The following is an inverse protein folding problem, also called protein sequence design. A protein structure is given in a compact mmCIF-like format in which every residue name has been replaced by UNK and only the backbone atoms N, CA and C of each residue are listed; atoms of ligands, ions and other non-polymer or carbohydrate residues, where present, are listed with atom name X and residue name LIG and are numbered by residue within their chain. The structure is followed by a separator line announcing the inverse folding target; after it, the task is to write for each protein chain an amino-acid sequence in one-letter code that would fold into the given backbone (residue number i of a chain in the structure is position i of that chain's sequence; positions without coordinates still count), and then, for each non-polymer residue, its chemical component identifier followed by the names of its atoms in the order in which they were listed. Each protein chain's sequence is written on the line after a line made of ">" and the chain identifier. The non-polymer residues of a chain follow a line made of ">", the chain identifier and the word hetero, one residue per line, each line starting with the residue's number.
data_IF_952710000906
#
_entry.id   IF_952710000906
#
_cell.length_a   1.000
_cell.length_b   1.000
_cell.length_c   1.000
_cell.angle_alpha   90.00
_cell.angle_beta   90.00
_cell.angle_gamma   90.00
#
_symmetry.space_group_name_H-M   'P 1'
#
loop_
_entity.id
_entity.type
_entity.pdbx_description
1 polymer ?
#
# COMPACT_ATOMS: atom_id res chain seq x y z
N UNK A 1 13.37 15.77 11.62
CA UNK A 1 12.76 15.39 10.91
C UNK A 1 11.49 14.74 12.11
N UNK A 2 10.61 13.75 11.22
CA UNK A 2 9.51 13.23 12.04
C UNK A 2 9.46 12.09 10.95
N UNK A 3 10.17 11.32 11.34
CA UNK A 3 9.89 9.74 10.22
C UNK A 3 9.09 8.85 10.91
N UNK A 4 7.89 8.37 10.13
CA UNK A 4 7.03 7.23 9.99
C UNK A 4 7.74 5.96 9.89
N UNK A 5 7.04 4.76 10.98
CA UNK A 5 7.62 3.48 10.94
C UNK A 5 6.70 2.66 11.04
N UNK A 6 6.82 1.50 10.58
CA UNK A 6 5.85 0.21 10.72
C UNK A 6 5.22 0.21 12.26
N UNK A 7 3.91 0.03 12.75
CA UNK A 7 4.05 -0.60 14.18
C UNK A 7 4.47 -1.29 14.59
N UNK A 8 4.84 -2.79 14.30
CA UNK A 8 4.85 -4.14 14.64
C UNK A 8 6.51 -4.01 14.62
N UNK A 9 7.45 -2.52 13.77
CA UNK A 9 8.77 -3.07 14.13
C UNK A 9 9.40 -2.62 15.36
N UNK A 10 10.66 -3.58 16.11
CA UNK A 10 11.07 -3.49 17.20
C UNK A 10 12.27 -2.14 17.61
N UNK A 11 12.72 -2.34 18.53
CA UNK A 11 13.47 -1.46 18.79
C UNK A 11 14.95 -1.25 17.84
N UNK A 12 15.35 -2.56 17.64
CA UNK A 12 16.74 -2.87 17.08
C UNK A 12 16.21 -2.31 15.61
N UNK A 13 15.40 -2.26 15.02
CA UNK A 13 15.03 -1.75 13.33
C UNK A 13 14.64 -0.13 13.40
N UNK A 14 13.84 0.11 15.03
CA UNK A 14 13.76 1.69 14.83
C UNK A 14 15.11 2.30 14.75
N UNK A 15 16.20 1.82 15.88
CA UNK A 15 17.33 2.90 15.99
C UNK A 15 18.22 2.57 14.61
N UNK A 16 18.12 1.55 13.90
CA UNK A 16 18.45 1.53 12.93
C UNK A 16 17.90 2.07 11.37
N UNK A 17 16.69 2.80 11.44
CA UNK A 17 16.08 3.82 11.23
C UNK A 17 16.22 5.47 11.28
N UNK A 18 16.40 5.93 12.86
CA UNK A 18 17.04 6.48 13.33
C UNK A 18 18.81 6.88 12.71
N UNK A 19 19.36 6.12 12.57
CA UNK A 19 20.79 5.80 12.29
C UNK A 19 21.34 6.29 10.47
N UNK A 20 20.30 4.94 10.20
CA UNK A 20 20.06 5.89 8.39
C UNK A 20 20.22 6.80 8.14
N UNK A 21 19.17 7.54 8.69
CA UNK A 21 18.39 9.58 8.69
C UNK A 21 19.49 10.15 9.58
N UNK A 22 20.27 10.03 10.12
CA UNK A 22 21.57 10.45 10.66
C UNK A 22 22.30 10.75 9.85
N UNK A 23 22.82 9.26 9.21
CA UNK A 23 23.94 8.82 8.21
C UNK A 23 23.51 9.78 6.53
N UNK A 24 22.17 10.10 6.42
CA UNK A 24 21.74 11.01 5.52
C UNK A 24 21.61 12.68 5.88
N UNK A 25 22.26 13.17 6.63
CA UNK A 25 22.17 14.52 7.66
C UNK A 25 20.82 14.57 7.88
N UNK A 26 19.87 14.19 7.96
CA UNK A 26 18.86 14.42 9.04
C UNK A 26 18.46 14.56 10.56
N UNK A 27 17.68 15.59 10.59
CA UNK A 27 18.13 15.52 12.67
C UNK A 27 16.66 14.96 12.91
N UNK A 28 16.64 13.66 13.45
CA UNK A 28 15.58 13.59 13.69
C UNK A 28 14.73 13.56 15.03
N UNK A 29 13.58 14.20 15.22
CA UNK A 29 13.24 14.81 15.98
C UNK A 29 12.39 13.95 17.13
N UNK A 30 11.68 12.61 16.07
CA UNK A 30 10.81 11.82 16.34
C UNK A 30 10.21 10.31 15.37
N UNK A 31 10.36 9.57 15.59
CA UNK A 31 9.74 8.00 15.25
C UNK A 31 8.46 8.28 15.47
N UNK A 32 7.36 7.91 14.95
CA UNK A 32 5.83 7.97 15.21
C UNK A 32 5.35 6.84 13.76
N UNK A 33 4.53 6.03 14.47
CA UNK A 33 3.83 4.65 13.84
C UNK A 33 2.95 5.24 13.08
N UNK A 34 3.32 4.54 11.81
CA UNK A 34 2.45 4.78 10.28
C UNK A 34 0.53 5.07 11.06
N UNK A 35 0.51 3.65 11.60
CA UNK A 35 -1.07 3.88 11.24
C UNK A 35 -1.36 5.01 12.31
N UNK A 36 -0.87 5.45 13.18
CA UNK A 36 -1.12 6.96 14.35
C UNK A 36 -0.84 7.92 12.91
N UNK A 37 0.37 7.92 12.58
CA UNK A 37 0.44 9.11 11.05
C UNK A 37 -0.61 9.04 10.23
N UNK A 38 -1.21 8.27 9.96
CA UNK A 38 -2.25 8.12 8.88
C UNK A 38 -3.94 8.73 9.86
N UNK A 39 -4.20 8.53 11.02
CA UNK A 39 -5.09 8.57 11.60
C UNK A 39 -4.92 9.98 11.77
N UNK A 40 -3.96 10.64 12.48
CA UNK A 40 -3.77 11.89 12.47
C UNK A 40 -3.97 12.96 11.14
N UNK A 41 -3.29 12.41 10.30
CA UNK A 41 -3.72 13.17 8.63
C UNK A 41 -5.26 13.04 8.71
N UNK A 42 -5.62 12.28 8.82
CA UNK A 42 -6.85 12.01 8.25
C UNK A 42 -8.07 12.97 9.34
N UNK A 43 -7.19 13.50 10.52
CA UNK A 43 -7.98 14.39 11.34
C UNK A 43 -9.06 13.43 12.61
N UNK A 44 -8.80 12.36 12.63
CA UNK A 44 -8.95 12.14 13.99
C UNK A 44 -9.08 11.85 15.50
N UNK A 45 -7.66 12.65 15.64
CA UNK A 45 -7.66 13.41 16.53
C UNK A 45 -8.23 14.86 17.08
N UNK A 46 -9.24 15.27 15.27
CA UNK A 46 -9.76 16.34 15.93
C UNK A 46 -11.23 16.75 16.34
N UNK A 47 -11.83 15.25 16.76
CA UNK A 47 -12.97 15.05 17.15
C UNK A 47 -13.22 15.25 18.34
N UNK A 48 -13.92 16.47 18.67
CA UNK A 48 -14.65 16.91 19.83
C UNK A 48 -15.07 16.29 20.85
N UNK A 49 -15.61 15.07 20.69
CA UNK A 49 -16.44 14.56 21.49
C UNK A 49 -15.41 13.35 22.27
N UNK A 50 -14.40 14.24 23.36
CA UNK A 50 -13.46 13.56 24.04
C UNK A 50 -14.15 12.45 25.20
N UNK A 51 -15.25 12.39 25.58
CA UNK A 51 -15.73 11.64 26.43
C UNK A 51 -16.21 9.94 25.77
N UNK A 52 -15.75 9.86 24.80
CA UNK A 52 -15.81 7.99 24.07
C UNK A 52 -14.83 7.65 23.79
N UNK A 53 -14.03 6.34 24.33
CA UNK A 53 -13.10 6.09 23.49
C UNK A 53 -13.68 5.62 22.10
N UNK A 54 -13.07 5.68 21.50
CA UNK A 54 -12.78 5.26 19.91
C UNK A 54 -12.00 3.81 19.37
N UNK A 55 -12.66 3.45 18.59
CA UNK A 55 -11.12 2.25 18.19
C UNK A 55 -11.55 2.22 16.34
N UNK A 56 -10.16 2.69 15.67
CA UNK A 56 -10.18 2.77 14.74
C UNK A 56 -9.35 1.93 13.80
N UNK A 57 -9.81 1.46 13.10
CA UNK A 57 -9.03 0.27 12.23
C UNK A 57 -8.46 1.19 10.70
N UNK A 58 -7.25 1.04 11.06
CA UNK A 58 -5.83 1.16 9.40
C UNK A 58 -6.16 0.75 8.17
N UNK A 59 -6.43 0.43 7.76
CA UNK A 59 -5.77 -0.37 6.52
C UNK A 59 -5.11 0.04 5.55
N UNK A 60 -3.79 -0.21 5.50
CA UNK A 60 -2.55 0.29 4.70
C UNK A 60 -2.07 -0.53 3.81
N UNK A 61 -2.65 -0.65 2.52
CA UNK A 61 -1.97 -1.41 1.23
C UNK A 61 -0.95 -0.24 0.28
N UNK A 62 0.03 -0.26 0.87
CA UNK A 62 1.34 0.52 -0.09
C UNK A 62 1.45 -0.14 -1.28
N UNK A 63 2.92 0.50 -1.92
CA UNK A 63 3.32 -0.29 -2.84
C UNK A 63 3.85 -1.28 -2.78
N UNK A 64 4.45 -2.09 -1.26
CA UNK A 64 4.95 -3.46 -1.96
C UNK A 64 4.66 -4.07 -0.32
N UNK A 65 3.93 -3.17 0.40
CA UNK A 65 3.39 -3.91 1.63
C UNK A 65 2.11 -3.78 1.68
N UNK A 66 0.93 -4.96 3.01
CA UNK A 66 0.11 -4.62 3.20
C UNK A 66 0.31 -4.91 4.82
N UNK A 67 -0.56 -3.23 5.52
CA UNK A 67 -0.36 -3.47 7.12
C UNK A 67 -1.73 -3.29 7.33
N UNK A 68 -2.46 -3.88 8.26
CA UNK A 68 -3.65 -3.47 9.64
C UNK A 68 -3.64 -3.08 10.73
N UNK A 69 -4.17 -2.35 11.33
CA UNK A 69 -3.64 -1.90 12.94
C UNK A 69 -5.04 -2.01 13.50
N UNK A 70 -5.30 -1.78 14.22
CA UNK A 70 -6.16 -1.29 15.24
C UNK A 70 -5.88 -0.55 16.42
N UNK A 71 -6.33 0.56 16.20
CA UNK A 71 -6.13 2.21 17.51
C UNK A 71 -7.54 1.90 17.57
N UNK A 72 -6.83 2.52 19.57
CA UNK A 72 -7.74 2.96 20.59
C UNK A 72 -7.55 4.22 20.49
N UNK A 73 -8.67 5.78 20.25
CA UNK A 73 -8.04 6.81 20.45
C UNK A 73 -8.94 6.81 21.66
N UNK A 74 -8.13 7.59 22.82
CA UNK A 74 -8.92 7.83 24.19
C UNK A 74 -8.10 8.89 24.77
N UNK A 75 -8.70 10.14 25.06
CA UNK A 75 -8.07 10.92 25.75
C UNK A 75 -7.25 11.84 24.98
N UNK A 76 -6.99 11.93 23.82
CA UNK A 76 -5.96 12.60 22.81
C UNK A 76 -4.90 11.99 22.47
N UNK A 77 -4.69 10.08 22.88
CA UNK A 77 -3.93 9.45 22.54
C UNK A 77 -4.65 8.52 21.96
N UNK A 78 -3.79 7.51 20.92
CA UNK A 78 -3.58 6.98 20.01
C UNK A 78 -2.90 5.90 20.71
N UNK A 79 -3.47 4.45 21.03
CA UNK A 79 -3.03 3.57 21.58
C UNK A 79 -3.19 2.17 20.10
N UNK A 80 -2.12 1.37 19.58
CA UNK A 80 -1.90 0.23 18.86
C UNK A 80 -2.38 -0.86 19.83
N UNK A 81 -3.57 -1.08 19.64
CA UNK A 81 -3.92 -2.44 20.18
C UNK A 81 -3.91 -3.93 19.76
N UNK A 82 -3.61 -3.84 18.08
CA UNK A 82 -3.26 -5.14 17.60
C UNK A 82 -2.57 -4.46 15.79
N UNK A 83 -1.74 -5.72 15.47
CA UNK A 83 -1.53 -5.12 14.09
C UNK A 83 -1.21 -6.50 13.27
N UNK A 84 -1.56 -6.33 12.40
CA UNK A 84 -1.31 -7.55 11.15
C UNK A 84 -0.61 -7.33 10.03
N UNK A 85 -0.28 -7.96 9.33
CA UNK A 85 0.17 -7.53 7.80
C UNK A 85 0.65 -8.46 6.63
N UNK A 86 1.11 -8.29 5.78
CA UNK A 86 1.89 -9.09 4.72
C UNK A 86 2.97 -8.18 3.81
N UNK A 87 3.88 -8.80 4.41
CA UNK A 87 5.85 -7.60 4.10
C UNK A 87 5.98 -7.78 2.31
N UNK A 88 5.06 -8.60 1.71
CA UNK A 88 5.37 -8.59 0.35
C UNK A 88 4.14 -8.73 -0.81
N UNK A 89 3.47 -8.25 -0.19
CA UNK A 89 2.03 -7.96 -0.95
C UNK A 89 1.61 -6.52 -1.22
N UNK A 90 1.38 -5.57 -2.47
CA UNK A 90 1.32 -4.37 -2.29
C UNK A 90 0.95 -4.00 -3.96
N UNK A 91 0.92 -2.99 -4.11
CA UNK A 91 0.66 -2.06 -5.83
C UNK A 91 0.96 -2.67 -6.58
N UNK A 92 2.42 -3.09 -6.25
CA UNK A 92 3.99 -3.70 -7.19
C UNK A 92 2.62 -5.23 -7.18
N UNK A 93 2.40 -6.05 -6.61
CA UNK A 93 1.97 -7.25 -6.92
C UNK A 93 0.63 -7.04 -7.91
N UNK A 94 -0.20 -6.28 -7.66
CA UNK A 94 -1.25 -5.53 -8.74
C UNK A 94 -0.45 -5.24 -9.76
N UNK A 95 0.20 -4.41 -10.25
CA UNK A 95 0.94 -4.46 -11.72
C UNK A 95 1.31 -5.71 -12.10
N UNK A 96 2.28 -6.64 -11.49
CA UNK A 96 2.75 -7.78 -11.84
C UNK A 96 1.61 -8.88 -12.36
N UNK A 97 0.56 -8.84 -11.63
CA UNK A 97 -1.04 -9.60 -12.11
C UNK A 97 -1.21 -8.74 -13.35
N UNK A 98 -1.37 -7.65 -13.76
CA UNK A 98 -1.83 -7.16 -14.97
C UNK A 98 -0.96 -7.55 -16.18
N UNK A 99 0.33 -7.08 -15.54
CA UNK A 99 1.48 -7.96 -16.68
C UNK A 99 0.82 -9.05 -16.92
N UNK A 100 1.25 -10.12 -16.28
CA UNK A 100 0.60 -11.26 -15.94
C UNK A 100 -0.38 -11.53 -17.15
N UNK A 101 -1.62 -10.99 -16.87
CA UNK A 101 -3.27 -10.95 -17.71
C UNK A 101 -2.64 -10.27 -19.40
N UNK A 102 -1.73 -9.37 -19.49
CA UNK A 102 -1.89 -8.91 -20.56
C UNK A 102 -0.60 -9.77 -21.74
N UNK A 103 0.35 -10.05 -20.88
CA UNK A 103 1.47 -11.43 -21.90
C UNK A 103 -0.10 -12.33 -22.02
N UNK A 104 -0.75 -12.83 -21.51
CA UNK A 104 -1.96 -14.09 -21.33
C UNK A 104 -2.34 -13.55 -22.99
N UNK A 105 -2.98 -12.17 -23.19
CA UNK A 105 -4.21 -11.61 -23.92
C UNK A 105 -2.94 -11.50 -25.23
N UNK A 106 -1.82 -11.26 -25.72
CA UNK A 106 -0.81 -10.83 -26.33
C UNK A 106 -0.27 -12.66 -27.08
N UNK A 107 -0.62 -13.56 -26.01
CA UNK A 107 0.28 -14.42 -26.24
C UNK A 107 1.51 -14.61 -26.24
N UNK A 108 1.75 -13.82 -25.41
CA UNK A 108 4.12 -13.68 -25.32
C UNK A 108 4.09 -14.44 -23.88
N UNK A 109 5.38 -15.28 -24.41
CA UNK A 109 5.62 -16.67 -22.97
C UNK A 109 7.08 -15.98 -22.72
N UNK A 110 7.63 -15.01 -23.16
CA UNK A 110 8.62 -14.28 -22.48
C UNK A 110 8.69 -12.60 -22.84
N UNK A 111 9.10 -11.72 -22.06
CA UNK A 111 9.69 -10.42 -22.02
C UNK A 111 11.29 -10.30 -21.70
N UNK A 112 12.32 -9.46 -22.84
CA UNK A 112 13.19 -8.92 -22.45
C UNK A 112 13.05 -7.93 -21.10
N UNK A 113 14.03 -7.93 -20.14
CA UNK A 113 13.87 -7.18 -19.37
C UNK A 113 13.08 -5.45 -19.51
N UNK A 114 13.51 -5.28 -20.81
CA UNK A 114 13.48 -3.81 -21.21
C UNK A 114 12.28 -3.85 -21.51
N UNK A 115 11.57 -5.08 -22.11
CA UNK A 115 10.42 -4.89 -22.53
C UNK A 115 9.14 -5.17 -21.29
N UNK A 116 9.49 -6.19 -20.23
CA UNK A 116 9.39 -6.13 -18.70
C UNK A 116 8.68 -4.94 -18.04
N UNK A 117 9.73 -4.02 -18.14
CA UNK A 117 9.95 -2.54 -17.67
C UNK A 117 8.88 -2.02 -18.06
N UNK A 118 8.58 -1.48 -19.68
CA UNK A 118 7.45 -1.36 -20.61
C UNK A 118 6.51 -1.99 -20.15
N UNK A 119 5.95 -2.79 -19.93
CA UNK A 119 4.94 -3.52 -19.65
C UNK A 119 4.66 -3.23 -18.05
N UNK A 120 5.36 -3.37 -16.83
CA UNK A 120 4.89 -2.38 -15.60
C UNK A 120 4.36 -1.11 -15.45
N UNK A 121 5.19 -0.11 -16.40
CA UNK A 121 4.86 1.23 -16.47
C UNK A 121 3.34 0.77 -17.11
N UNK A 122 3.11 0.80 -17.93
CA UNK A 122 1.52 0.70 -18.47
C UNK A 122 0.63 0.23 -18.01
N UNK A 123 1.10 -1.13 -16.88
CA UNK A 123 -0.06 -1.62 -15.93
C UNK A 123 -0.16 -0.64 -14.78
N UNK A 124 0.80 -0.13 -14.45
CA UNK A 124 0.78 1.02 -13.16
C UNK A 124 -0.17 1.76 -13.35
N UNK A 125 -0.27 2.45 -14.54
CA UNK A 125 -1.15 3.49 -15.01
C UNK A 125 -2.06 3.26 -15.58
N UNK A 126 -2.58 2.31 -16.06
CA UNK A 126 -3.51 1.82 -16.52
C UNK A 126 -4.53 1.44 -14.37
N UNK A 127 -3.75 0.71 -13.98
CA UNK A 127 -4.65 0.45 -12.69
C UNK A 127 -4.96 1.82 -11.89
N UNK A 128 -4.09 2.89 -12.30
CA UNK A 128 -4.22 3.92 -11.30
C UNK A 128 -5.39 4.75 -12.22
N UNK A 129 -5.34 4.61 -13.39
CA UNK A 129 -6.44 5.43 -14.18
C UNK A 129 -7.72 5.13 -13.89
N UNK A 130 -7.73 3.26 -13.67
CA UNK A 130 -9.02 2.64 -13.23
C UNK A 130 -9.78 3.48 -11.99
N UNK A 131 -9.04 4.05 -11.16
CA UNK A 131 -9.68 4.85 -10.26
C UNK A 131 -10.89 5.58 -10.70
N UNK A 132 -10.87 6.20 -11.56
CA UNK A 132 -11.57 7.00 -11.80
C UNK A 132 -12.59 6.89 -13.41
N UNK A 133 -11.97 6.06 -13.71
CA UNK A 133 -12.59 5.41 -15.15
C UNK A 133 -12.90 3.98 -15.35
N UNK A 134 -13.91 3.17 -16.42
CA UNK A 134 -14.30 2.43 -16.25
C UNK A 134 -13.57 1.53 -17.00
N UNK A 135 -12.39 2.18 -17.91
CA UNK A 135 -11.63 1.21 -18.93
C UNK A 135 -10.41 1.82 -18.61
N UNK A 136 -9.22 1.53 -19.23
CA UNK A 136 -7.85 2.29 -19.20
C UNK A 136 -7.25 1.41 -20.63
N UNK A 137 -6.60 2.14 -21.67
CA UNK A 137 -5.57 1.86 -22.34
C UNK A 137 -3.98 1.35 -22.09
N UNK A 138 -3.99 0.08 -22.10
CA UNK A 138 -2.06 -0.42 -21.92
C UNK A 138 -1.93 -0.26 -23.37
N UNK A 139 -0.61 0.74 -23.14
CA UNK A 139 -0.10 1.15 -24.63
C UNK A 139 1.20 0.31 -23.98
N UNK A 140 1.58 -1.28 -25.36
CA UNK A 140 2.55 -2.42 -25.15
C UNK A 140 3.54 -2.44 -26.30
N UNK A 141 4.66 -1.67 -26.31
CA UNK A 141 5.14 -1.84 -27.60
C UNK A 141 4.54 -1.34 -28.51
N UNK A 142 3.82 -2.01 -29.67
CA UNK A 142 3.62 -2.08 -30.84
C UNK A 142 2.03 -2.42 -30.79
N UNK A 143 1.54 -2.72 -29.65
CA UNK A 143 0.47 -3.19 -29.65
C UNK A 143 -0.81 -2.39 -27.97
N UNK A 144 -1.76 -2.15 -28.26
CA UNK A 144 -2.57 -2.13 -27.64
C UNK A 144 -3.48 -2.74 -26.95
N UNK A 145 -3.90 -2.94 -25.44
CA UNK A 145 -4.87 -3.54 -24.90
C UNK A 145 -5.51 -2.67 -24.04
N UNK A 146 -6.70 -3.32 -24.21
CA UNK A 146 -8.72 -2.06 -23.15
C UNK A 146 -8.66 -2.84 -21.50
N UNK A 147 -8.21 -2.77 -20.52
CA UNK A 147 -8.27 -3.37 -19.34
C UNK A 147 -9.56 -2.60 -19.01
N UNK A 148 -10.61 -3.33 -18.40
CA UNK A 148 -12.10 -2.50 -18.13
C UNK A 148 -12.29 -2.87 -16.21
N UNK A 149 -12.39 -2.65 -15.81
CA UNK A 149 -12.61 -2.60 -14.16
C UNK A 149 -13.13 -3.34 -14.00
N UNK A 150 -14.22 -4.37 -13.67
CA UNK A 150 -14.93 -5.94 -14.10
C UNK A 150 -13.04 -7.22 -14.26
N UNK A 151 -12.71 -6.73 -15.23
CA UNK A 151 -11.43 -7.62 -15.83
C UNK A 151 -10.20 -7.28 -14.74
N UNK A 152 -10.20 -6.11 -14.69
CA UNK A 152 -9.28 -5.90 -13.10
C UNK A 152 -9.69 -6.11 -12.16
N UNK A 153 -10.47 -5.50 -11.78
CA UNK A 153 -11.05 -6.36 -9.94
C UNK A 153 -10.86 -8.06 -10.23
N UNK A 154 -11.54 -8.90 -11.74
CA UNK A 154 -11.20 -10.09 -10.97
C UNK A 154 -9.30 -10.30 -11.01
N UNK A 155 -8.85 -9.80 -12.06
CA UNK A 155 -7.56 -10.20 -11.80
C UNK A 155 -6.58 -9.99 -10.34
N UNK A 156 -7.79 -9.07 -9.41
CA UNK A 156 -6.84 -8.78 -8.17
C UNK A 156 -7.47 -9.56 -7.05
N UNK A 157 -8.32 -10.38 -7.41
CA UNK A 157 -9.60 -11.00 -6.14
C UNK A 157 -8.48 -11.33 -5.66
N UNK A 158 -7.46 -12.36 -6.47
CA UNK A 158 -6.34 -13.30 -5.41
C UNK A 158 -5.33 -12.52 -4.02
N UNK A 159 -5.33 -11.49 -4.62
CA UNK A 159 -4.70 -10.67 -3.66
C UNK A 159 -5.02 -9.57 -2.26
N UNK A 160 -6.73 -9.26 -2.99
CA UNK A 160 -7.69 -8.70 -1.68
C UNK A 160 -7.87 -9.85 -1.33
N UNK A 161 -8.00 -11.01 -1.29
CA UNK A 161 -8.65 -11.70 -0.49
C UNK A 161 -7.36 -12.40 0.81
N UNK A 162 -5.94 -12.28 0.05
CA UNK A 162 -4.97 -12.42 0.79
C UNK A 162 -5.04 -11.27 2.07
N UNK A 163 -5.81 -10.24 1.73
CA UNK A 163 -5.50 -9.04 2.50
C UNK A 163 -6.60 -9.21 3.93
N UNK A 164 -7.82 -9.90 3.33
CA UNK A 164 -9.02 -10.01 4.00
C UNK A 164 -8.87 -11.05 4.71
N UNK A 165 -8.41 -12.06 4.81
CA UNK A 165 -7.49 -13.42 5.18
C UNK A 165 -6.64 -12.45 6.86
N UNK A 166 -6.03 -11.63 6.47
CA UNK A 166 -5.56 -10.98 7.93
C UNK A 166 -6.23 -10.18 8.62
N UNK A 167 -7.37 -9.47 8.28
CA UNK A 167 -8.31 -8.74 8.77
C UNK A 167 -9.47 -9.88 9.61
N UNK A 168 -9.15 -10.93 9.72
CA UNK A 168 -10.33 -12.01 10.33
C UNK A 168 -9.32 -12.36 11.79
#
# INVERSE_FOLDING_TARGET
>A
AVITVPAYLDEAHRQATRDAAQLAGLNVLRLLNEPTAAAVAYGLDQDTNLSTDRNYVIYDLGGGTFDVSILRFSQGVFEVLATGGHTALGGDDLDRLIVKWAKKQLNIETLSDEEYAVFIVAARQAKEYLTDHEAAELKLLDDRLTLDRPTFESIIQVALDKTMSVCK
#
